data_IF_339578451328
#
_entry.id   IF_339578451328
#
_cell.length_a   1.000
_cell.length_b   1.000
_cell.length_c   1.000
_cell.angle_alpha   90.00
_cell.angle_beta   90.00
_cell.angle_gamma   90.00
#
_symmetry.space_group_name_H-M   'P 1'
#
loop_
_entity.id
_entity.type
_entity.pdbx_description
1 polymer ?
#
# COMPACT_ATOMS: atom_id res chain seq x y z
N UNK A 1 -50.08 40.58 53.91
CA UNK A 1 -49.42 39.00 54.43
C UNK A 1 -49.58 38.33 53.25
N UNK A 2 -48.39 37.57 53.30
CA UNK A 2 -48.33 36.58 52.86
C UNK A 2 -48.76 35.29 51.71
N UNK A 3 -48.45 35.06 50.72
CA UNK A 3 -46.81 34.25 50.23
C UNK A 3 -46.87 33.79 49.11
N UNK A 4 -45.72 33.70 48.65
CA UNK A 4 -45.43 33.05 47.50
C UNK A 4 -45.33 31.51 47.02
N UNK A 5 -45.37 30.61 46.28
CA UNK A 5 -44.16 30.83 45.30
C UNK A 5 -44.51 30.26 43.79
N UNK A 6 -43.98 30.30 42.99
CA UNK A 6 -43.69 29.81 41.97
C UNK A 6 -42.89 28.84 41.64
N UNK A 7 -43.24 27.78 41.11
CA UNK A 7 -42.33 26.58 40.99
C UNK A 7 -42.48 26.35 39.58
N UNK A 8 -40.93 26.48 39.16
CA UNK A 8 -40.80 25.90 37.70
C UNK A 8 -40.08 24.99 37.89
N UNK A 9 -39.75 23.76 37.45
CA UNK A 9 -39.25 22.95 37.61
C UNK A 9 -38.13 22.76 36.33
N UNK A 10 -36.87 22.93 36.66
CA UNK A 10 -36.12 22.86 35.48
C UNK A 10 -35.44 21.44 35.79
N UNK A 11 -35.97 20.57 34.84
CA UNK A 11 -34.59 19.31 34.51
C UNK A 11 -33.55 19.71 33.74
N UNK A 12 -32.64 19.52 34.58
CA UNK A 12 -31.19 19.49 34.14
C UNK A 12 -30.96 18.19 32.90
N UNK A 13 -31.11 18.67 31.77
CA UNK A 13 -30.27 17.11 31.14
C UNK A 13 -29.02 17.35 31.17
N UNK A 14 -27.88 16.46 31.97
CA UNK A 14 -26.54 16.36 31.90
C UNK A 14 -26.58 15.15 30.44
N UNK A 15 -25.74 15.96 29.65
CA UNK A 15 -25.41 15.03 28.13
C UNK A 15 -23.92 14.84 28.71
N UNK A 16 -23.89 13.37 29.29
CA UNK A 16 -22.91 12.54 29.32
C UNK A 16 -21.92 12.17 28.05
N UNK A 17 -21.24 13.04 27.58
CA UNK A 17 -20.49 12.68 26.80
C UNK A 17 -19.51 12.05 26.75
N UNK A 18 -19.78 10.49 26.43
CA UNK A 18 -18.52 9.25 26.73
C UNK A 18 -17.77 9.13 25.58
N UNK A 19 -16.73 9.68 26.18
CA UNK A 19 -15.19 9.31 24.81
C UNK A 19 -14.91 8.20 25.34
N UNK A 20 -15.44 7.47 24.09
CA UNK A 20 -14.91 5.56 24.54
C UNK A 20 -13.58 5.85 24.08
N UNK A 21 -12.63 4.99 24.20
CA UNK A 21 -11.32 4.85 23.18
C UNK A 21 -11.54 4.94 21.75
N UNK A 22 -11.01 5.50 21.01
CA UNK A 22 -10.69 5.40 19.95
C UNK A 22 -10.25 4.06 19.67
N UNK A 23 -10.77 3.58 18.93
CA UNK A 23 -10.24 2.51 18.00
C UNK A 23 -9.31 2.77 17.03
N UNK A 24 -7.97 2.61 17.12
CA UNK A 24 -7.30 2.83 15.74
C UNK A 24 -7.72 1.38 14.61
N UNK A 25 -8.58 2.39 13.46
CA UNK A 25 -8.68 1.34 12.72
C UNK A 25 -7.46 0.90 12.37
N UNK A 26 -7.49 -0.15 11.86
CA UNK A 26 -6.07 -0.74 10.64
C UNK A 26 -6.47 -0.13 9.57
N UNK A 27 -5.33 -0.13 8.58
CA UNK A 27 -5.13 0.19 6.98
C UNK A 27 -6.49 -0.47 6.90
N UNK A 28 -7.28 0.45 5.67
CA UNK A 28 -8.17 -0.23 5.18
C UNK A 28 -8.13 -1.48 4.11
N UNK A 29 -7.08 -1.26 3.43
CA UNK A 29 -6.38 -1.99 2.40
C UNK A 29 -4.94 -2.27 2.64
N UNK A 30 -4.27 -3.80 2.92
CA UNK A 30 -3.09 -4.03 3.07
C UNK A 30 -2.42 -4.59 1.86
N UNK A 31 -1.08 -4.03 2.04
CA UNK A 31 -0.51 -4.85 0.77
C UNK A 31 0.48 -5.89 0.81
N UNK A 32 0.49 -6.78 0.31
CA UNK A 32 1.31 -7.91 0.19
C UNK A 32 2.12 -8.88 -1.16
N UNK A 33 3.35 -9.25 -0.99
CA UNK A 33 3.31 -10.03 -2.22
C UNK A 33 3.48 -11.38 -2.32
N UNK A 34 3.78 -11.92 -3.34
CA UNK A 34 2.78 -13.38 -3.49
C UNK A 34 3.74 -13.71 -5.21
N UNK A 35 4.34 -14.76 -4.93
CA UNK A 35 4.51 -15.88 -3.78
C UNK A 35 5.69 -15.69 -3.12
N UNK A 36 5.39 -16.04 -1.58
CA UNK A 36 6.23 -15.80 -0.52
C UNK A 36 7.30 -16.21 -0.45
N UNK A 37 7.94 -17.65 -1.63
CA UNK A 37 8.80 -17.64 -2.23
C UNK A 37 9.04 -18.38 -3.37
N UNK A 38 9.99 -18.26 -3.92
CA UNK A 38 10.19 -19.11 -5.49
C UNK A 38 11.60 -19.32 -5.62
N UNK A 39 12.03 -20.38 -6.21
CA UNK A 39 12.92 -21.06 -6.51
C UNK A 39 13.00 -20.89 -8.32
N UNK A 40 14.07 -20.48 -8.52
CA UNK A 40 14.57 -20.72 -10.30
C UNK A 40 16.26 -20.73 -10.50
N UNK A 41 16.58 -20.97 -11.42
CA UNK A 41 18.12 -21.41 -11.93
C UNK A 41 18.48 -19.63 -12.33
N UNK A 42 19.72 -19.61 -12.19
CA UNK A 42 20.38 -18.44 -12.45
C UNK A 42 19.81 -18.47 -14.11
N UNK A 43 19.91 -17.35 -14.56
CA UNK A 43 19.63 -16.48 -15.72
C UNK A 43 17.69 -16.66 -15.96
N UNK A 44 17.07 -17.41 -15.10
CA UNK A 44 15.69 -17.75 -14.82
C UNK A 44 14.88 -16.23 -13.87
N UNK A 45 13.21 -16.15 -14.49
CA UNK A 45 12.80 -15.02 -14.23
C UNK A 45 12.10 -15.45 -12.97
N UNK A 46 12.43 -14.62 -12.18
CA UNK A 46 11.18 -14.47 -10.41
C UNK A 46 10.29 -13.24 -10.94
N UNK A 47 9.28 -14.34 -10.79
CA UNK A 47 7.44 -12.70 -10.76
C UNK A 47 7.44 -13.03 -9.55
N UNK A 48 7.22 -11.55 -8.80
CA UNK A 48 6.52 -11.13 -7.54
C UNK A 48 5.46 -10.58 -7.97
N UNK A 49 4.23 -10.80 -7.58
CA UNK A 49 3.18 -10.20 -7.54
C UNK A 49 3.00 -9.30 -6.49
N UNK A 50 2.38 -8.38 -6.74
CA UNK A 50 2.16 -6.84 -5.77
C UNK A 50 0.57 -6.79 -5.66
N UNK A 51 0.01 -7.29 -4.30
CA UNK A 51 -1.68 -7.73 -4.02
C UNK A 51 -1.95 -6.23 -2.84
N UNK A 52 -3.43 -5.88 -3.36
CA UNK A 52 -3.97 -4.99 -2.47
C UNK A 52 -4.88 -5.93 -2.06
N UNK A 53 -5.00 -6.05 -0.69
CA UNK A 53 -6.02 -7.20 -0.11
C UNK A 53 -6.78 -5.85 0.69
N UNK A 54 -8.55 -6.12 0.65
CA UNK A 54 -9.55 -5.42 1.43
C UNK A 54 -9.99 -6.23 2.81
N UNK A 55 -10.04 -5.77 4.09
CA UNK A 55 -10.53 -7.05 5.44
C UNK A 55 -12.16 -5.96 5.30
N UNK A 56 -12.56 -5.14 4.34
CA UNK A 56 -13.73 -4.55 4.17
C UNK A 56 -14.63 -5.58 3.53
N UNK A 57 -15.77 -5.22 3.96
CA UNK A 57 -17.13 -5.82 3.63
C UNK A 57 -17.32 -5.44 2.30
N UNK A 58 -17.06 -3.63 2.34
CA UNK A 58 -17.41 -2.95 0.89
C UNK A 58 -16.17 -3.14 0.19
N UNK A 59 -16.51 -2.95 -1.43
CA UNK A 59 -15.22 -2.62 -1.94
C UNK A 59 -14.86 -1.46 -1.75
N UNK A 60 -13.45 -1.13 -1.61
CA UNK A 60 -12.57 0.11 -1.64
C UNK A 60 -12.45 0.39 -2.82
N UNK A 61 -12.08 1.92 -3.28
CA UNK A 61 -11.60 2.13 -4.45
C UNK A 61 -9.91 2.91 -4.19
N UNK A 62 -8.96 2.43 -4.93
CA UNK A 62 -7.61 3.38 -4.72
C UNK A 62 -7.59 4.42 -5.83
N UNK A 63 -6.93 5.26 -5.51
CA UNK A 63 -6.74 6.29 -6.54
C UNK A 63 -5.32 6.88 -7.09
N UNK A 64 -4.24 6.15 -6.01
CA UNK A 64 -3.17 6.21 -6.16
C UNK A 64 -2.20 5.55 -5.53
N UNK A 65 -1.12 4.17 -5.58
CA UNK A 65 -0.40 3.67 -4.55
C UNK A 65 0.94 3.73 -5.12
N UNK A 66 1.79 4.12 -4.12
CA UNK A 66 3.27 3.63 -4.41
C UNK A 66 4.10 3.30 -3.66
N UNK A 67 5.09 2.22 -4.08
CA UNK A 67 5.76 0.74 -3.49
C UNK A 67 7.10 0.91 -3.73
N UNK A 68 7.79 1.49 -2.44
CA UNK A 68 9.37 0.93 -2.76
C UNK A 68 9.84 -0.14 -2.46
N UNK A 69 10.38 -0.75 -4.16
CA UNK A 69 10.91 -1.83 -3.70
C UNK A 69 12.32 -2.00 -2.96
N UNK A 70 12.56 -2.72 -2.46
CA UNK A 70 14.41 -3.26 -1.91
C UNK A 70 14.67 -4.57 -2.12
N UNK A 71 15.72 -4.77 -3.26
CA UNK A 71 15.95 -6.07 -3.04
C UNK A 71 17.65 -5.68 -3.43
N UNK A 72 18.61 -7.54 -3.21
CA UNK A 72 19.76 -7.65 -3.55
C UNK A 72 20.46 -7.65 -4.80
N UNK A 73 20.77 -6.53 -5.64
CA UNK A 73 21.18 -6.43 -6.56
C UNK A 73 22.57 -6.97 -7.14
N UNK A 74 23.17 -7.68 -6.36
CA UNK A 74 24.06 -8.59 -6.84
C UNK A 74 23.57 -10.48 -7.09
N UNK A 75 21.83 -10.59 -6.55
CA UNK A 75 21.38 -11.76 -6.73
C UNK A 75 19.96 -11.59 -7.42
N UNK A 76 19.66 -10.56 -7.97
CA UNK A 76 18.44 -10.10 -8.44
C UNK A 76 18.49 -8.78 -9.55
N UNK A 77 17.84 -8.84 -10.73
CA UNK A 77 17.65 -7.57 -11.57
C UNK A 77 16.60 -7.40 -12.05
N UNK A 78 15.91 -6.31 -11.63
CA UNK A 78 14.46 -5.83 -12.08
C UNK A 78 14.39 -5.47 -13.31
N UNK A 79 13.58 -5.98 -14.24
CA UNK A 79 13.39 -5.53 -15.10
C UNK A 79 12.18 -4.80 -16.08
N UNK A 80 11.24 -5.14 -15.02
CA UNK A 80 9.94 -4.72 -15.80
C UNK A 80 8.71 -4.67 -14.76
N UNK A 81 8.03 -4.27 -14.75
CA UNK A 81 6.38 -4.50 -14.42
C UNK A 81 5.68 -5.30 -15.55
N UNK A 82 5.15 -6.28 -15.21
CA UNK A 82 4.13 -7.12 -16.21
C UNK A 82 2.79 -7.10 -15.50
N UNK A 83 1.80 -7.23 -16.27
CA UNK A 83 0.10 -7.82 -16.06
C UNK A 83 -0.02 -6.74 -14.64
N UNK A 84 -0.67 -5.38 -15.40
CA UNK A 84 -1.47 -4.96 -14.15
C UNK A 84 -2.85 -4.84 -13.97
N UNK A 85 -2.87 -5.95 -12.89
CA UNK A 85 -4.06 -6.15 -12.41
C UNK A 85 -4.84 -4.51 -12.23
N UNK A 86 -6.09 -4.50 -12.51
CA UNK A 86 -7.06 -3.42 -12.51
C UNK A 86 -6.73 -2.46 -13.43
N UNK A 87 -7.65 -1.39 -13.49
CA UNK A 87 -7.48 -0.47 -14.95
C UNK A 87 -6.60 0.74 -14.25
N UNK A 88 -5.67 0.52 -13.94
CA UNK A 88 -4.65 1.90 -14.04
C UNK A 88 -4.33 2.71 -15.11
N UNK A 89 -4.22 3.88 -14.59
CA UNK A 89 -3.52 5.07 -15.87
C UNK A 89 -2.45 5.26 -16.10
N UNK A 90 -1.96 4.86 -14.66
CA UNK A 90 -0.03 4.86 -14.85
C UNK A 90 -0.09 3.90 -13.90
N UNK A 91 0.99 2.96 -13.91
CA UNK A 91 1.62 1.17 -13.75
C UNK A 91 2.82 1.45 -13.92
N UNK A 92 3.92 2.21 -13.57
CA UNK A 92 5.42 2.09 -13.93
C UNK A 92 6.23 2.60 -12.92
N UNK A 93 7.70 2.66 -12.90
CA UNK A 93 8.74 2.94 -12.37
C UNK A 93 8.84 4.47 -13.12
N UNK A 94 8.31 5.99 -12.48
CA UNK A 94 8.73 7.05 -12.60
C UNK A 94 10.30 7.38 -12.52
N UNK A 95 10.53 7.96 -13.37
CA UNK A 95 11.96 8.59 -12.69
C UNK A 95 11.53 9.93 -11.91
N UNK A 96 12.15 9.93 -10.66
CA UNK A 96 12.10 11.63 -10.17
C UNK A 96 13.27 12.54 -10.73
N UNK A 97 13.26 13.36 -9.73
CA UNK A 97 14.28 14.19 -10.01
C UNK A 97 15.46 14.81 -8.78
N UNK A 98 15.02 13.67 -8.02
CA UNK A 98 15.96 13.44 -6.85
C UNK A 98 17.22 11.73 -7.41
N UNK A 99 16.83 11.53 -8.07
CA UNK A 99 17.73 10.23 -8.73
C UNK A 99 16.80 9.00 -8.45
N UNK A 100 15.82 8.50 -8.24
CA UNK A 100 15.03 7.37 -7.69
C UNK A 100 14.70 7.17 -9.30
N UNK A 101 14.62 5.59 -9.58
CA UNK A 101 14.64 4.74 -10.78
C UNK A 101 15.33 5.47 -12.02
N UNK A 102 16.37 6.14 -11.64
CA UNK A 102 17.31 6.29 -12.65
C UNK A 102 18.18 5.15 -12.96
N UNK A 103 18.63 4.29 -12.59
CA UNK A 103 18.36 2.84 -12.55
C UNK A 103 17.48 1.96 -11.45
N UNK A 104 16.50 1.35 -12.48
CA UNK A 104 15.94 0.77 -11.44
C UNK A 104 16.46 -0.99 -11.05
N UNK A 105 17.83 -1.32 -11.53
CA UNK A 105 18.93 -2.06 -11.36
C UNK A 105 19.35 -2.13 -10.07
N UNK A 106 19.65 -0.76 -9.33
CA UNK A 106 21.00 -0.61 -8.11
C UNK A 106 20.04 -1.45 -7.01
N UNK A 107 19.09 -2.02 -6.50
CA UNK A 107 18.35 -2.74 -5.63
C UNK A 107 17.25 -1.87 -4.41
N UNK A 108 16.67 -0.78 -5.51
CA UNK A 108 15.82 -0.25 -5.13
C UNK A 108 15.22 0.35 -6.17
N UNK A 109 13.68 0.38 -6.22
CA UNK A 109 12.90 0.81 -7.12
C UNK A 109 11.40 1.63 -6.55
N UNK A 110 11.03 2.39 -7.13
CA UNK A 110 9.77 3.45 -6.57
C UNK A 110 8.74 3.13 -7.61
N UNK A 111 7.53 2.18 -7.03
CA UNK A 111 6.73 1.88 -8.20
C UNK A 111 5.63 2.65 -7.71
N UNK A 112 5.13 3.33 -9.07
CA UNK A 112 3.88 4.06 -9.03
C UNK A 112 2.61 3.96 -9.36
N UNK A 113 1.47 3.56 -8.83
CA UNK A 113 0.47 3.03 -10.05
C UNK A 113 -0.82 4.45 -9.91
N UNK A 114 -1.26 5.09 -10.59
CA UNK A 114 -2.57 6.47 -10.03
C UNK A 114 -3.43 6.02 -11.39
N UNK A 115 -4.54 5.94 -10.33
CA UNK A 115 -5.97 5.80 -11.25
C UNK A 115 -6.73 6.65 -12.23
N UNK A 116 -7.65 6.11 -13.21
CA UNK A 116 -8.05 7.23 -14.16
C UNK A 116 -8.87 7.83 -13.11
N UNK A 117 -9.18 8.97 -13.12
CA UNK A 117 -10.01 9.83 -12.67
C UNK A 117 -11.47 9.68 -12.95
N UNK A 118 -12.24 8.94 -13.75
CA UNK A 118 -12.96 7.82 -14.36
C UNK A 118 -13.68 7.14 -13.53
N UNK A 119 -12.28 5.76 -13.66
CA UNK A 119 -12.85 4.31 -12.87
C UNK A 119 -11.73 4.30 -12.17
N UNK A 120 -11.92 4.23 -10.92
CA UNK A 120 -10.79 4.04 -9.42
C UNK A 120 -10.94 2.16 -9.98
N UNK A 121 -9.97 1.67 -9.54
CA UNK A 121 -9.10 0.24 -9.44
C UNK A 121 -10.11 -0.04 -7.97
N UNK A 122 -11.07 -1.31 -8.04
CA UNK A 122 -11.88 -1.43 -6.22
C UNK A 122 -11.25 -2.93 -6.24
N UNK A 123 -10.90 -2.77 -4.98
CA UNK A 123 -10.47 -4.17 -4.11
C UNK A 123 -11.62 -4.82 -3.92
N UNK A 124 -11.99 -6.29 -5.16
CA UNK A 124 -12.65 -7.22 -3.97
C UNK A 124 -11.73 -7.26 -3.03
N UNK A 125 -11.53 -8.45 -1.86
CA UNK A 125 -11.05 -8.91 -1.16
C UNK A 125 -9.38 -9.39 -1.46
N UNK A 126 -9.29 -9.02 -2.67
CA UNK A 126 -8.04 -8.96 -2.94
C UNK A 126 -7.91 -8.53 -4.58
N UNK A 127 -6.85 -7.58 -4.85
CA UNK A 127 -6.73 -7.03 -5.92
C UNK A 127 -5.29 -7.49 -6.62
N UNK A 128 -5.10 -7.85 -7.66
CA UNK A 128 -3.16 -7.79 -8.29
C UNK A 128 -3.13 -6.40 -8.92
N UNK A 129 -2.37 -6.03 -8.26
CA UNK A 129 -1.81 -4.33 -8.98
C UNK A 129 -1.06 -4.49 -10.00
N UNK A 130 0.34 -5.57 -9.89
CA UNK A 130 1.14 -5.33 -10.60
C UNK A 130 1.89 -6.65 -10.27
N UNK A 131 2.86 -7.21 -11.38
CA UNK A 131 3.93 -8.11 -11.18
C UNK A 131 5.15 -7.45 -11.28
N UNK A 132 6.03 -6.87 -10.27
CA UNK A 132 7.33 -7.24 -10.52
C UNK A 132 8.13 -8.35 -11.44
N UNK A 133 8.64 -8.45 -12.53
CA UNK A 133 10.09 -9.06 -13.22
C UNK A 133 11.06 -9.02 -12.81
N UNK A 134 12.10 -9.85 -12.42
CA UNK A 134 12.92 -9.74 -11.72
C UNK A 134 14.30 -11.20 -12.59
N UNK A 135 15.22 -10.96 -13.06
CA UNK A 135 16.04 -12.24 -13.35
C UNK A 135 16.70 -12.57 -12.45
N UNK A 136 17.53 -13.33 -12.36
CA UNK A 136 18.48 -14.14 -11.24
C UNK A 136 19.48 -13.77 -11.70
N UNK A 137 20.73 -13.30 -11.20
CA UNK A 137 22.10 -12.90 -11.16
C UNK A 137 22.90 -14.09 -10.63
N UNK A 138 22.55 -14.96 -9.57
CA UNK A 138 23.91 -15.44 -9.10
C UNK A 138 23.08 -16.50 -8.09
N UNK A 139 23.51 -17.48 -7.93
CA UNK A 139 23.74 -18.70 -6.38
C UNK A 139 23.26 -18.24 -5.39
N UNK A 140 22.02 -17.96 -4.65
CA UNK A 140 22.29 -18.26 -3.07
C UNK A 140 21.44 -18.90 -2.31
N UNK A 141 21.72 -18.80 -0.86
CA UNK A 141 21.05 -19.25 -0.26
C UNK A 141 19.29 -19.23 0.30
N UNK A 142 19.25 -17.73 -0.47
CA UNK A 142 18.25 -16.71 -0.54
C UNK A 142 18.53 -15.68 -0.63
N UNK A 143 17.24 -15.04 -0.90
CA UNK A 143 17.44 -13.37 -1.28
C UNK A 143 15.88 -12.78 -1.07
N UNK A 144 15.94 -11.83 -0.10
CA UNK A 144 14.46 -11.09 -0.28
C UNK A 144 13.96 -9.85 -1.13
N UNK A 145 12.88 -9.60 -1.08
CA UNK A 145 12.08 -8.41 -2.22
C UNK A 145 11.22 -8.03 -0.84
N UNK A 146 11.52 -6.96 -0.38
CA UNK A 146 11.08 -6.09 0.81
C UNK A 146 10.12 -5.12 -0.17
N UNK A 147 9.09 -4.79 0.52
CA UNK A 147 8.64 -3.17 0.63
C UNK A 147 8.95 -2.49 1.65
N UNK A 148 9.72 -1.51 1.68
CA UNK A 148 10.07 -0.33 2.64
C UNK A 148 8.85 1.01 2.76
N UNK A 149 8.59 0.72 4.10
CA UNK A 149 7.54 1.87 4.79
C UNK A 149 7.90 3.22 4.44
N UNK A 150 9.02 3.68 4.03
CA UNK A 150 9.57 5.30 3.63
C UNK A 150 10.91 5.11 2.77
N UNK A 151 10.95 6.16 1.99
CA UNK A 151 12.05 6.57 1.42
C UNK A 151 12.58 7.66 2.54
N UNK A 152 13.50 6.99 3.14
CA UNK A 152 14.26 7.72 4.61
C UNK A 152 13.25 8.53 5.18
N UNK A 153 13.98 9.64 5.92
CA UNK A 153 13.87 10.65 7.09
C UNK A 153 12.93 11.64 6.39
N UNK A 154 12.61 11.96 4.84
CA UNK A 154 11.60 12.51 4.55
C UNK A 154 10.12 12.22 4.11
N UNK A 155 10.10 10.94 4.33
CA UNK A 155 8.90 10.12 3.52
C UNK A 155 8.39 9.80 4.75
N UNK A 156 7.82 10.74 5.49
CA UNK A 156 6.71 10.00 6.55
C UNK A 156 5.65 10.32 5.76
N UNK A 157 4.87 10.05 6.02
CA UNK A 157 3.41 10.17 5.34
C UNK A 157 2.10 9.81 6.56
#
# INVERSE_FOLDING_TARGET
MKKHACFVWLALLMLAVFSGPATVQGALVDLSFSPAMQSVPVGGFVDVQLLADSNDATPLSISALDVILNYDATYLELQSVTNPGGQWFVSDFLPDMDGINMPITDGDALYTALAPGSSLPVTPPTLEVTTFRFVALAETPGTDVIMLATLGASGET
#
